data_IF_545018980501
#
_entry.id   IF_545018980501
#
_cell.length_a   1.000
_cell.length_b   1.000
_cell.length_c   1.000
_cell.angle_alpha   90.00
_cell.angle_beta   90.00
_cell.angle_gamma   90.00
#
_symmetry.space_group_name_H-M   'P 1'
#
loop_
_entity.id
_entity.type
_entity.pdbx_description
1 polymer ?
#
# COMPACT_ATOMS: atom_id res chain seq x y z
N UNK A 1 3.78 -14.99 10.59
CA UNK A 1 4.36 -14.09 11.76
C UNK A 1 5.29 -13.16 11.01
N UNK A 2 4.50 -12.46 9.96
CA UNK A 2 3.28 -12.03 8.89
C UNK A 2 3.80 -11.73 7.81
N UNK A 3 3.26 -12.85 6.65
CA UNK A 3 3.33 -12.56 5.22
C UNK A 3 2.33 -11.37 5.29
N UNK A 4 3.13 -10.28 4.74
CA UNK A 4 2.20 -8.82 5.39
C UNK A 4 1.12 -8.71 4.00
N UNK A 5 0.04 -9.85 3.87
CA UNK A 5 -0.78 -9.26 2.64
C UNK A 5 -1.27 -8.33 2.26
N UNK A 6 -1.25 -7.86 0.93
CA UNK A 6 -2.00 -6.69 0.74
C UNK A 6 -3.21 -6.27 1.24
N UNK A 7 -4.46 -7.29 1.07
CA UNK A 7 -6.07 -7.42 1.47
C UNK A 7 -5.84 -7.01 2.80
N UNK A 8 -4.48 -6.99 3.94
CA UNK A 8 -4.88 -7.20 5.21
C UNK A 8 -4.29 -5.40 5.57
N UNK A 9 -3.38 -5.30 4.48
CA UNK A 9 -2.60 -3.69 4.90
C UNK A 9 -4.09 -2.61 4.70
N UNK A 10 -4.73 -3.05 3.43
CA UNK A 10 -5.74 -1.69 2.93
C UNK A 10 -7.06 -2.17 3.99
N UNK A 11 -7.13 -2.99 4.50
CA UNK A 11 -8.14 -3.35 5.29
C UNK A 11 -7.99 -2.35 6.48
N UNK A 12 -6.69 -2.35 6.87
CA UNK A 12 -6.04 -2.03 8.17
C UNK A 12 -6.76 0.11 8.06
N UNK A 13 -5.71 -0.10 6.68
CA UNK A 13 -5.93 1.47 6.22
C UNK A 13 -7.07 1.79 6.17
N UNK A 14 -8.01 1.55 5.46
CA UNK A 14 -9.75 1.56 5.71
C UNK A 14 -9.98 1.85 7.17
N UNK A 15 -10.18 1.46 7.96
CA UNK A 15 -9.97 1.41 9.36
C UNK A 15 -9.64 2.58 9.89
N UNK A 16 -8.13 2.98 9.44
CA UNK A 16 -7.85 3.84 9.83
C UNK A 16 -8.65 5.62 9.67
N UNK A 17 -8.82 5.15 8.07
CA UNK A 17 -9.52 5.67 7.64
C UNK A 17 -10.99 6.59 8.04
N UNK A 18 -11.48 5.23 8.68
CA UNK A 18 -12.81 5.22 9.22
C UNK A 18 -12.76 6.15 10.41
N UNK A 19 -11.71 5.64 11.28
CA UNK A 19 -11.69 6.32 12.64
C UNK A 19 -11.43 7.94 12.46
N UNK A 20 -10.43 8.12 10.84
CA UNK A 20 -10.27 9.50 10.78
C UNK A 20 -11.44 10.32 10.55
N UNK A 21 -12.91 9.55 10.16
CA UNK A 21 -14.15 10.55 9.92
C UNK A 21 -14.24 10.13 8.41
N UNK A 22 -13.48 9.48 7.37
CA UNK A 22 -14.00 9.00 5.94
C UNK A 22 -14.98 8.11 6.35
N UNK A 23 -16.12 7.69 5.78
CA UNK A 23 -17.45 7.20 5.29
C UNK A 23 -17.29 5.91 4.17
N UNK A 24 -15.69 5.13 4.62
CA UNK A 24 -15.30 3.85 4.27
C UNK A 24 -15.78 2.54 4.64
N UNK A 25 -16.49 1.81 3.71
CA UNK A 25 -17.04 0.80 4.10
C UNK A 25 -15.97 -1.02 3.78
N UNK A 26 -17.08 -1.77 4.09
CA UNK A 26 -16.03 -3.07 3.81
C UNK A 26 -15.74 -3.41 2.62
N UNK A 27 -17.07 -2.91 1.25
CA UNK A 27 -17.05 -2.97 0.11
C UNK A 27 -16.39 -2.08 -0.63
N UNK A 28 -16.11 -1.02 -0.26
CA UNK A 28 -15.05 -0.25 -0.62
C UNK A 28 -13.46 -0.82 -0.40
N UNK A 29 -13.16 -1.53 0.62
CA UNK A 29 -12.11 -2.56 0.31
C UNK A 29 -11.66 -3.60 -0.52
N UNK A 30 -12.69 -4.02 -0.99
CA UNK A 30 -12.82 -4.80 -2.03
C UNK A 30 -12.45 -4.59 -3.20
N UNK A 31 -13.48 -2.79 -3.20
CA UNK A 31 -12.83 -2.21 -4.55
C UNK A 31 -11.63 -1.62 -4.81
N UNK A 32 -11.06 -1.21 -3.89
CA UNK A 32 -9.78 -1.05 -3.62
C UNK A 32 -8.68 -1.97 -3.95
N UNK A 33 -9.19 -3.46 -3.26
CA UNK A 33 -8.16 -4.29 -3.64
C UNK A 33 -8.49 -4.70 -5.63
N UNK A 34 -9.86 -4.83 -6.06
CA UNK A 34 -10.09 -4.87 -7.42
C UNK A 34 -9.34 -3.72 -8.23
N UNK A 35 -9.50 -3.03 -7.92
CA UNK A 35 -8.59 -1.41 -9.03
C UNK A 35 -7.09 -1.41 -8.45
N UNK A 36 -6.57 -1.90 -7.28
CA UNK A 36 -5.21 -2.28 -7.27
C UNK A 36 -4.44 -3.06 -8.24
N UNK A 37 -5.54 -4.20 -8.33
CA UNK A 37 -4.99 -5.33 -9.24
C UNK A 37 -5.62 -5.18 -11.05
N UNK A 38 -6.38 -4.49 -11.24
CA UNK A 38 -6.54 -4.01 -12.56
C UNK A 38 -5.86 -2.71 -12.68
N UNK A 39 -5.19 -1.89 -12.27
CA UNK A 39 -4.36 -0.67 -12.22
C UNK A 39 -2.70 -1.15 -12.42
N UNK A 40 -2.82 -2.15 -12.01
CA UNK A 40 -0.64 -2.57 -12.19
C UNK A 40 -0.32 -1.57 -11.18
N UNK A 41 0.34 -1.66 -10.27
CA UNK A 41 0.73 -0.93 -9.43
C UNK A 41 2.65 -0.84 -9.63
N UNK A 42 2.86 -0.02 -10.32
CA UNK A 42 4.54 0.67 -11.09
C UNK A 42 5.53 1.37 -9.89
N UNK A 43 4.33 2.24 -8.67
CA UNK A 43 5.22 3.13 -8.31
C UNK A 43 3.98 3.26 -6.61
N UNK A 44 4.96 4.14 -6.23
CA UNK A 44 3.98 4.99 -4.75
C UNK A 44 3.12 5.64 -5.58
N UNK A 45 3.08 6.59 -6.64
CA UNK A 45 1.88 7.10 -6.69
C UNK A 45 0.51 6.61 -7.55
N UNK A 46 1.02 5.82 -8.39
CA UNK A 46 0.14 4.94 -8.67
C UNK A 46 -1.23 4.08 -7.79
N UNK A 47 -0.35 3.41 -6.58
CA UNK A 47 -0.59 2.92 -5.67
C UNK A 47 -1.72 4.15 -4.49
N UNK A 48 -0.69 5.64 -4.59
CA UNK A 48 -1.71 6.48 -4.18
C UNK A 48 -3.05 6.69 -4.45
N UNK A 49 -2.99 7.11 -6.19
CA UNK A 49 -4.17 7.54 -6.78
C UNK A 49 -5.06 6.67 -7.22
N UNK A 50 -4.44 5.58 -6.93
CA UNK A 50 -5.50 4.27 -6.97
C UNK A 50 -6.21 4.20 -5.59
N UNK A 51 -5.88 4.27 -4.65
CA UNK A 51 -6.77 4.08 -3.18
C UNK A 51 -7.08 5.40 -3.33
N UNK A 52 -6.66 6.73 -3.71
CA UNK A 52 -7.69 7.66 -3.52
C UNK A 52 -8.82 8.18 -4.59
N UNK A 53 -8.76 7.51 -5.73
CA UNK A 53 -10.03 7.26 -6.27
C UNK A 53 -11.01 6.55 -5.91
N UNK A 54 -10.98 5.68 -5.11
CA UNK A 54 -11.50 4.79 -4.67
C UNK A 54 -12.34 4.99 -3.58
N UNK A 55 -11.45 5.54 -2.45
CA UNK A 55 -11.72 5.82 -1.32
C UNK A 55 -12.39 7.32 -0.81
N UNK A 56 -11.66 8.28 -1.87
CA UNK A 56 -12.23 9.41 -1.79
C UNK A 56 -13.21 10.23 -2.75
N UNK A 57 -14.68 10.03 -2.38
CA UNK A 57 -15.43 10.24 -3.15
C UNK A 57 -16.25 11.75 -3.14
N UNK A 58 -15.54 12.72 -2.11
CA UNK A 58 -15.72 13.99 -2.20
C UNK A 58 -14.18 14.75 -1.90
N UNK A 59 -14.28 16.24 -2.54
CA UNK A 59 -12.86 16.49 -2.52
C UNK A 59 -12.80 16.94 -0.63
N UNK A 60 -13.56 17.00 -0.01
CA UNK A 60 -13.49 17.38 1.46
C UNK A 60 -12.53 16.13 2.25
N UNK A 61 -12.92 14.93 1.40
CA UNK A 61 -12.15 14.00 2.21
C UNK A 61 -10.60 13.68 1.62
N UNK A 62 -10.48 14.16 0.59
CA UNK A 62 -8.82 14.52 -0.12
C UNK A 62 -7.47 14.61 0.96
N UNK A 63 -7.55 15.68 1.55
CA UNK A 63 -6.95 16.31 2.88
C UNK A 63 -6.36 15.30 3.96
N UNK A 64 -7.67 14.71 4.77
CA UNK A 64 -7.86 13.72 5.32
C UNK A 64 -7.51 12.09 5.19
N UNK A 65 -7.25 11.56 3.78
CA UNK A 65 -7.11 10.73 3.13
C UNK A 65 -5.27 10.94 2.69
N UNK A 66 -4.87 11.87 2.40
CA UNK A 66 -3.54 12.23 2.33
C UNK A 66 -2.93 12.13 3.29
N UNK A 67 -3.19 12.85 4.71
CA UNK A 67 -2.48 12.95 6.05
C UNK A 67 -2.50 11.13 6.23
N UNK A 68 -3.24 10.71 6.28
CA UNK A 68 -3.69 9.22 6.79
C UNK A 68 -2.33 8.29 5.66
N UNK A 69 -2.65 8.38 4.66
CA UNK A 69 -1.90 7.36 3.59
C UNK A 69 -0.21 7.48 3.72
N UNK A 70 -0.06 9.40 4.11
CA UNK A 70 1.28 9.49 4.47
C UNK A 70 2.10 8.73 5.87
N UNK A 71 0.96 8.87 6.89
CA UNK A 71 1.67 8.15 8.43
C UNK A 71 1.69 6.86 8.36
N UNK A 72 0.57 5.78 7.58
CA UNK A 72 0.02 4.74 7.42
C UNK A 72 1.52 4.02 6.87
N UNK A 73 1.63 4.42 5.84
CA UNK A 73 2.58 3.92 4.49
C UNK A 73 4.24 4.43 4.79
N UNK A 74 4.46 5.38 5.38
CA UNK A 74 5.75 6.24 5.49
C UNK A 74 6.18 5.01 6.89
N UNK A 75 5.70 5.05 7.90
CA UNK A 75 6.38 3.74 9.10
C UNK A 75 7.09 2.69 8.73
N UNK A 76 6.85 2.32 7.87
CA UNK A 76 7.16 0.78 7.30
C UNK A 76 7.88 -0.36 6.42
N UNK A 77 8.40 0.88 5.41
CA UNK A 77 8.83 0.40 4.16
C UNK A 77 8.26 0.01 3.50
N UNK A 78 6.64 -0.24 3.72
CA UNK A 78 5.71 -0.75 3.65
C UNK A 78 5.45 -1.23 1.90
N UNK A 79 5.10 0.13 1.48
CA UNK A 79 5.08 0.60 0.25
C UNK A 79 5.76 0.14 -0.96
N UNK A 80 7.00 -0.06 -0.58
CA UNK A 80 7.74 -0.55 -1.40
C UNK A 80 7.57 -2.20 -1.40
N UNK A 81 8.07 -2.40 -0.45
CA UNK A 81 7.60 -4.07 -0.52
C UNK A 81 6.13 -4.94 -0.78
N UNK A 82 5.13 -3.86 -0.98
CA UNK A 82 3.81 -4.14 -1.10
C UNK A 82 4.22 -3.99 -2.96
N UNK A 83 5.07 -2.68 -3.66
CA UNK A 83 4.91 -2.76 -5.12
C UNK A 83 5.99 -3.49 -5.34
N UNK A 84 7.15 -4.41 -4.40
CA UNK A 84 8.17 -5.47 -5.23
C UNK A 84 7.28 -7.13 -4.95
N UNK A 85 6.00 -6.96 -4.13
CA UNK A 85 5.46 -8.32 -4.35
C UNK A 85 4.44 -7.91 -6.04
N UNK A 86 3.94 -6.90 -5.91
CA UNK A 86 2.96 -6.70 -6.94
C UNK A 86 3.68 -6.41 -8.26
N UNK A 87 4.93 -5.97 -8.51
CA UNK A 87 5.34 -5.83 -9.52
C UNK A 87 5.84 -7.29 -10.19
N UNK A 88 4.99 -6.93 -12.03
CA UNK A 88 5.73 -7.98 -12.98
C UNK A 88 6.85 -8.31 -13.06
N UNK A 89 7.89 -7.43 -13.05
CA UNK A 89 8.76 -7.24 -13.02
C UNK A 89 10.34 -7.70 -12.17
N UNK A 90 9.81 -7.98 -10.84
CA UNK A 90 10.85 -7.69 -10.17
C UNK A 90 11.74 -8.86 -10.37
N UNK A 91 13.27 -8.01 -10.50
CA UNK A 91 14.46 -8.80 -9.91
C UNK A 91 14.44 -8.92 -8.58
N UNK A 92 14.34 -10.20 -8.08
CA UNK A 92 15.15 -10.37 -6.86
C UNK A 92 15.74 -9.16 -5.87
N UNK A 93 15.02 -8.51 -5.06
CA UNK A 93 15.73 -7.58 -4.21
C UNK A 93 15.77 -8.75 -2.80
N UNK A 94 15.60 -10.11 -2.96
CA UNK A 94 16.11 -11.35 -2.62
C UNK A 94 17.50 -11.34 -2.51
N UNK A 95 17.94 -11.13 -4.23
CA UNK A 95 19.20 -10.93 -4.27
C UNK A 95 20.42 -10.04 -3.78
N UNK A 96 20.06 -8.83 -3.40
CA UNK A 96 20.55 -7.71 -2.71
C UNK A 96 21.03 -8.10 -0.99
N UNK A 97 20.09 -8.73 -0.32
CA UNK A 97 20.40 -9.12 0.80
C UNK A 97 20.91 -9.97 1.28
N UNK A 98 21.07 -11.19 0.14
CA UNK A 98 22.18 -12.43 0.45
C UNK A 98 23.83 -11.81 0.03
N UNK A 99 23.92 -10.51 -0.91
CA UNK A 99 25.29 -10.00 -1.47
C UNK A 99 25.49 -9.20 0.10
N UNK A 100 24.85 -8.60 0.52
CA UNK A 100 25.45 -8.20 1.97
C UNK A 100 25.93 -8.40 2.90
N UNK A 101 25.27 -10.00 3.14
CA UNK A 101 25.38 -11.05 4.34
C UNK A 101 26.31 -11.47 3.82
N UNK A 102 26.80 -12.08 2.68
CA UNK A 102 27.99 -12.81 2.37
C UNK A 102 29.53 -11.67 2.40
N UNK A 103 29.22 -10.27 2.19
CA UNK A 103 29.92 -9.19 2.49
C UNK A 103 30.55 -8.91 3.34
N UNK A 104 30.21 -9.43 4.79
CA UNK A 104 30.39 -9.43 6.40
C UNK A 104 31.32 -10.47 6.65
N UNK A 105 31.53 -11.45 5.84
CA UNK A 105 31.86 -12.36 6.49
C UNK A 105 33.56 -12.64 5.63
N UNK A 106 34.20 -11.68 5.48
CA UNK A 106 35.91 -11.95 4.70
C UNK A 106 36.44 -10.91 5.91
#
# INVERSE_FOLDING_TARGET
MDENHLADNVAYFARALRRAGLPVGPGTVLDALAAIEAAGIGGRDDFYWTLHSVFVTRHEHSPLFEQAFHIFFRRRGLLEKMIAAMSPIAPSLAAEQRKQEAGALR
#
